data_IF_327649769787
#
_entry.id   IF_327649769787
#
_cell.length_a   1.000
_cell.length_b   1.000
_cell.length_c   1.000
_cell.angle_alpha   90.00
_cell.angle_beta   90.00
_cell.angle_gamma   90.00
#
_symmetry.space_group_name_H-M   'P 1'
#
loop_
_entity.id
_entity.type
_entity.pdbx_description
1 polymer ?
#
# COMPACT_ATOMS: atom_id res chain seq x y z
N UNK A 1 8.58 0.98 -7.34
CA UNK A 1 10.08 1.65 -7.32
C UNK A 1 11.62 0.63 -7.25
N UNK A 2 11.22 0.37 -5.79
CA UNK A 2 12.40 -0.68 -5.38
C UNK A 2 12.77 -1.93 -6.12
N UNK A 3 12.46 -1.93 -7.48
CA UNK A 3 12.99 -2.61 -8.24
C UNK A 3 14.30 -2.78 -8.81
N UNK A 4 13.97 -0.54 -9.18
CA UNK A 4 15.05 -0.42 -9.90
C UNK A 4 16.36 0.00 -8.86
N UNK A 5 17.69 -0.25 -9.24
CA UNK A 5 18.71 -0.19 -8.39
C UNK A 5 19.04 1.60 -7.81
N UNK A 6 19.57 1.75 -6.48
CA UNK A 6 19.62 2.72 -6.54
C UNK A 6 19.87 3.99 -6.86
N UNK A 7 20.63 4.41 -8.03
CA UNK A 7 21.17 4.94 -9.16
C UNK A 7 20.25 5.40 -9.78
N UNK A 8 19.51 3.95 -10.41
CA UNK A 8 18.15 4.54 -11.36
C UNK A 8 17.36 5.19 -10.80
N UNK A 9 16.97 4.75 -9.12
CA UNK A 9 15.89 5.34 -8.32
C UNK A 9 16.07 6.94 -7.68
N UNK A 10 17.58 7.08 -7.99
CA UNK A 10 18.13 8.76 -7.81
C UNK A 10 18.30 9.13 -8.88
N UNK A 11 18.16 8.91 -10.47
CA UNK A 11 17.88 10.09 -11.50
C UNK A 11 16.36 10.21 -11.65
N UNK A 12 15.77 8.85 -11.23
CA UNK A 12 14.30 9.11 -11.20
C UNK A 12 13.72 10.12 -10.61
N UNK A 13 14.14 10.14 -9.62
CA UNK A 13 13.92 11.07 -8.16
C UNK A 13 14.52 12.47 -8.71
N UNK A 14 15.59 12.58 -8.98
CA UNK A 14 15.99 13.83 -9.72
C UNK A 14 15.33 14.41 -10.81
N UNK A 15 14.77 13.45 -11.89
CA UNK A 15 13.98 14.08 -13.16
C UNK A 15 12.88 14.36 -12.87
N UNK A 16 12.32 13.86 -11.69
CA UNK A 16 11.18 14.80 -10.70
C UNK A 16 11.12 15.86 -10.51
N UNK A 17 11.86 16.17 -10.03
CA UNK A 17 12.69 17.64 -9.07
C UNK A 17 12.86 18.73 -10.46
N UNK A 18 13.58 17.97 -11.47
CA UNK A 18 14.33 19.11 -12.50
C UNK A 18 13.30 19.25 -13.99
N UNK A 19 11.64 18.48 -13.51
CA UNK A 19 10.70 18.73 -14.80
C UNK A 19 9.51 18.96 -13.69
N UNK A 20 9.34 19.45 -12.54
CA UNK A 20 8.15 19.60 -11.76
C UNK A 20 8.62 20.49 -10.87
N UNK A 21 7.48 21.84 -10.58
CA UNK A 21 7.74 22.62 -9.53
C UNK A 21 7.32 22.14 -8.19
N UNK A 22 7.95 22.05 -7.58
CA UNK A 22 8.01 20.72 -6.51
C UNK A 22 7.28 22.30 -5.09
N UNK A 23 7.58 23.38 -5.12
CA UNK A 23 7.32 24.48 -4.18
C UNK A 23 6.32 24.57 -3.49
N UNK A 24 5.46 24.11 -4.10
CA UNK A 24 3.76 23.91 -3.49
C UNK A 24 3.23 22.36 -2.80
N UNK A 25 4.44 21.32 -3.42
CA UNK A 25 4.21 19.71 -2.78
C UNK A 25 4.23 19.94 -1.75
N UNK A 26 2.82 18.97 -0.93
CA UNK A 26 1.98 18.83 -0.25
C UNK A 26 2.83 17.19 0.30
N UNK A 27 2.91 16.65 -0.28
CA UNK A 27 3.03 14.78 0.12
C UNK A 27 3.84 14.50 -1.11
N UNK A 28 5.35 13.88 -0.78
CA UNK A 28 5.90 13.14 -1.51
C UNK A 28 5.89 11.97 -1.45
N UNK A 29 5.17 10.53 -1.95
CA UNK A 29 5.61 8.83 -1.77
C UNK A 29 6.24 8.51 -2.77
N UNK A 30 7.12 7.53 -2.07
CA UNK A 30 7.34 6.33 -2.96
C UNK A 30 6.77 5.27 -2.56
N UNK A 31 6.12 4.08 -3.01
CA UNK A 31 5.69 2.83 -3.04
C UNK A 31 6.82 1.94 -3.12
N UNK A 32 7.34 2.04 -2.04
CA UNK A 32 8.83 0.79 -1.76
C UNK A 32 8.28 -0.44 -1.81
N UNK A 33 6.90 -0.84 -1.83
CA UNK A 33 6.80 -2.06 -1.89
C UNK A 33 7.27 -3.36 -1.09
N UNK A 34 7.65 -4.16 -2.07
CA UNK A 34 8.38 -5.69 -1.46
C UNK A 34 9.55 -5.45 -0.67
N UNK A 35 9.31 -5.92 0.78
CA UNK A 35 10.48 -5.85 1.57
C UNK A 35 11.97 -6.46 1.28
N UNK A 36 11.49 -7.47 0.80
CA UNK A 36 12.89 -7.92 0.41
C UNK A 36 13.96 -6.94 -1.05
N UNK A 37 13.01 -5.92 -1.21
CA UNK A 37 13.53 -5.19 -2.75
C UNK A 37 14.54 -3.91 -2.01
N UNK A 38 13.93 -3.75 -0.89
CA UNK A 38 14.42 -2.50 0.14
C UNK A 38 15.49 -2.60 0.48
N UNK A 39 16.32 -1.93 0.20
CA UNK A 39 18.28 -2.02 0.50
C UNK A 39 18.24 -0.87 1.09
N UNK A 40 19.21 -0.47 1.80
CA UNK A 40 20.04 1.41 2.89
C UNK A 40 20.28 2.02 1.61
N UNK A 41 20.79 1.76 0.97
CA UNK A 41 21.45 3.00 -0.29
C UNK A 41 20.29 3.20 -0.84
N UNK A 42 18.69 2.78 -1.69
CA UNK A 42 17.73 3.30 -2.02
C UNK A 42 17.14 3.82 -1.07
N UNK A 43 16.88 3.48 0.33
CA UNK A 43 16.24 4.41 1.13
C UNK A 43 16.88 5.80 1.36
N UNK A 44 18.36 5.78 1.10
CA UNK A 44 19.07 7.11 1.24
C UNK A 44 19.25 7.68 -0.04
N UNK A 45 19.17 7.09 -0.89
CA UNK A 45 18.65 7.72 -2.42
C UNK A 45 17.05 8.72 -2.16
N UNK A 46 16.23 7.74 -1.75
CA UNK A 46 14.76 8.68 -1.42
C UNK A 46 14.51 9.42 -0.21
N UNK A 47 15.66 9.57 0.75
CA UNK A 47 15.40 10.31 2.12
C UNK A 47 16.60 11.54 1.49
N UNK A 48 17.64 11.46 0.69
CA UNK A 48 17.97 12.63 -0.10
C UNK A 48 16.64 13.16 -0.99
N UNK A 49 16.02 12.71 -1.39
CA UNK A 49 15.48 13.34 -2.06
C UNK A 49 14.23 13.70 -1.57
N UNK A 50 14.09 14.13 -0.17
CA UNK A 50 13.21 14.49 0.44
C UNK A 50 11.83 14.00 0.38
N UNK A 51 11.66 12.41 0.11
CA UNK A 51 10.26 11.81 0.71
C UNK A 51 10.19 11.51 1.41
N UNK A 52 8.77 12.26 2.06
CA UNK A 52 8.31 12.27 2.99
C UNK A 52 7.65 10.56 3.90
N UNK A 53 7.49 9.88 2.93
CA UNK A 53 6.63 8.55 2.99
C UNK A 53 7.20 7.65 1.71
N UNK A 54 7.49 6.28 2.68
CA UNK A 54 7.29 5.02 2.13
C UNK A 54 6.25 4.31 2.18
N UNK A 55 5.87 3.29 1.70
CA UNK A 55 4.96 2.26 1.75
C UNK A 55 5.81 0.65 1.62
N UNK A 56 5.67 -0.27 2.81
CA UNK A 56 5.63 -1.03 2.41
C UNK A 56 5.26 -2.19 2.99
N UNK A 57 5.05 -3.30 1.94
CA UNK A 57 3.84 -4.29 1.92
C UNK A 57 4.42 -5.69 2.27
N UNK A 58 4.44 -5.83 4.07
CA UNK A 58 4.45 -7.14 4.43
C UNK A 58 3.09 -7.98 3.94
N UNK A 59 1.93 -7.57 3.75
CA UNK A 59 0.44 -8.06 3.74
C UNK A 59 0.52 -9.66 4.83
N UNK A 60 1.31 -10.03 4.84
CA UNK A 60 1.31 -11.09 6.57
C UNK A 60 2.60 -11.70 7.33
N UNK A 61 2.15 -11.21 8.61
CA UNK A 61 4.32 -11.59 9.25
C UNK A 61 3.91 -13.21 9.36
N UNK A 62 2.93 -14.22 8.46
CA UNK A 62 2.97 -15.61 8.46
C UNK A 62 4.00 -15.90 7.17
N UNK A 63 5.16 -16.39 7.48
CA UNK A 63 5.59 -17.19 6.57
C UNK A 63 5.06 -17.94 5.01
N UNK A 64 4.25 -19.08 6.08
CA UNK A 64 3.30 -20.04 4.70
C UNK A 64 2.50 -19.49 4.30
N UNK A 65 2.05 -18.14 4.57
CA UNK A 65 1.12 -17.76 3.93
C UNK A 65 2.01 -16.83 2.82
N UNK A 66 3.00 -15.77 3.31
CA UNK A 66 4.21 -15.55 2.40
C UNK A 66 4.19 -16.12 1.03
N UNK A 67 4.88 -17.53 1.25
CA UNK A 67 4.86 -18.56 0.32
C UNK A 67 3.54 -18.88 -0.85
N UNK A 68 2.49 -18.95 0.05
CA UNK A 68 1.31 -19.29 -0.81
C UNK A 68 0.79 -18.18 -2.01
N UNK A 69 1.08 -16.81 -1.48
CA UNK A 69 1.04 -15.90 -2.17
C UNK A 69 1.64 -15.64 -2.91
N UNK A 70 2.77 -16.40 -3.40
CA UNK A 70 3.81 -15.76 -4.41
C UNK A 70 5.19 -15.10 -4.09
N UNK A 71 4.70 -14.54 -2.65
CA UNK A 71 6.07 -13.44 -1.76
C UNK A 71 7.30 -14.44 -1.62
N UNK A 72 8.14 -13.47 -1.80
CA UNK A 72 10.05 -14.40 -2.07
C UNK A 72 10.29 -13.64 -0.51
N UNK A 73 9.56 -12.76 0.36
CA UNK A 73 10.44 -12.39 1.56
C UNK A 73 9.82 -12.90 2.96
N UNK A 74 10.41 -12.94 3.57
CA UNK A 74 10.50 -13.23 4.76
C UNK A 74 9.87 -12.56 5.77
N UNK A 75 9.54 -12.92 6.91
CA UNK A 75 8.88 -12.18 8.17
C UNK A 75 10.20 -11.11 8.73
N UNK A 76 11.12 -11.86 8.57
CA UNK A 76 12.39 -10.99 9.09
C UNK A 76 12.94 -10.09 8.27
N UNK A 77 13.15 -9.72 6.79
CA UNK A 77 12.94 -9.15 5.93
C UNK A 77 12.15 -7.26 5.97
N UNK A 78 11.17 -8.11 6.08
CA UNK A 78 9.99 -7.02 6.80
C UNK A 78 10.30 -6.37 7.82
N UNK A 79 10.83 -7.05 8.77
CA UNK A 79 11.58 -6.48 9.94
C UNK A 79 12.52 -5.42 9.86
N UNK A 80 13.86 -6.02 8.52
CA UNK A 80 14.71 -5.38 8.46
C UNK A 80 14.81 -4.05 7.93
N UNK A 81 13.80 -4.01 7.33
CA UNK A 81 12.75 -2.59 5.72
C UNK A 81 12.99 -1.83 7.15
N UNK A 82 11.67 -2.17 8.03
CA UNK A 82 11.41 -0.69 8.52
C UNK A 82 12.47 -0.39 9.42
N UNK A 83 13.46 -1.21 10.01
CA UNK A 83 14.53 -0.82 10.74
C UNK A 83 15.89 0.04 10.00
N UNK A 84 15.74 -0.58 8.92
CA UNK A 84 16.81 0.38 7.73
C UNK A 84 15.48 1.39 6.87
N UNK A 85 14.29 1.96 7.42
CA UNK A 85 13.80 2.95 6.93
C UNK A 85 14.02 4.12 8.55
N UNK A 86 13.89 3.43 9.86
CA UNK A 86 14.26 4.27 10.93
C UNK A 86 15.34 4.62 10.63
N UNK A 87 16.69 4.05 10.35
CA UNK A 87 17.83 4.38 10.83
C UNK A 87 17.94 5.33 9.64
N UNK A 88 17.47 5.23 8.49
CA UNK A 88 18.20 6.34 7.08
C UNK A 88 16.57 7.49 8.00
N UNK A 89 15.99 7.55 8.55
CA UNK A 89 15.05 8.73 9.39
C UNK A 89 14.14 9.23 7.83
N UNK A 90 13.65 8.15 7.88
CA UNK A 90 12.27 8.00 7.03
C UNK A 90 11.06 8.79 7.75
N UNK A 91 10.65 10.02 7.72
CA UNK A 91 9.63 10.20 8.25
C UNK A 91 8.13 9.49 8.49
N UNK A 92 7.80 9.01 8.25
CA UNK A 92 6.42 8.38 7.73
C UNK A 92 6.57 7.01 6.85
N UNK A 93 6.33 5.69 7.52
CA UNK A 93 6.08 4.33 6.65
C UNK A 93 5.13 3.88 6.95
N UNK A 94 4.43 3.59 5.82
CA UNK A 94 3.16 2.67 5.93
C UNK A 94 3.19 1.17 5.48
N UNK A 95 2.37 0.40 6.33
CA UNK A 95 2.17 -0.93 6.26
C UNK A 95 1.02 -1.29 5.43
N UNK A 96 1.37 -1.96 4.37
CA UNK A 96 -0.07 -2.78 4.22
C UNK A 96 -0.55 -3.98 4.17
N UNK A 97 -1.37 -4.71 4.58
CA UNK A 97 -2.14 -5.87 5.03
C UNK A 97 -2.96 -6.38 4.52
N UNK A 98 -2.90 -7.58 4.59
CA UNK A 98 -4.35 -8.36 3.97
C UNK A 98 -4.81 -9.48 4.71
N UNK A 99 -6.61 -9.20 5.07
CA UNK A 99 -7.30 -9.65 5.11
C UNK A 99 -7.81 -10.51 4.46
N UNK A 100 -7.79 -12.33 4.77
CA UNK A 100 -8.73 -13.26 3.96
C UNK A 100 -7.47 -13.72 2.91
N UNK A 101 -6.28 -13.76 3.17
CA UNK A 101 -5.28 -14.52 2.67
C UNK A 101 -6.00 -15.61 3.27
N UNK A 102 -5.40 -16.85 2.36
CA UNK A 102 -5.34 -18.63 1.88
C UNK A 102 -4.65 -19.29 3.28
N UNK A 103 -5.27 -19.73 3.86
CA UNK A 103 -4.84 -20.69 4.97
C UNK A 103 -3.92 -19.90 6.25
N UNK A 104 -5.32 -18.45 6.16
CA UNK A 104 -4.89 -17.55 7.65
C UNK A 104 -6.05 -17.95 8.64
N UNK A 105 -6.16 -17.32 9.87
CA UNK A 105 -7.28 -17.37 10.87
C UNK A 105 -7.26 -15.42 11.23
N UNK A 106 -8.77 -15.52 12.49
CA UNK A 106 -8.44 -14.66 12.88
C UNK A 106 -7.45 -14.39 14.25
N UNK A 107 -6.54 -15.22 14.31
CA UNK A 107 -5.53 -15.30 15.61
C UNK A 107 -4.31 -14.71 14.80
N UNK A 108 -3.60 -15.35 13.52
CA UNK A 108 -2.55 -15.24 12.96
C UNK A 108 -2.86 -14.20 11.77
N UNK A 109 -3.81 -13.49 12.14
CA UNK A 109 -4.17 -11.68 10.89
C UNK A 109 -3.82 -11.09 12.86
N UNK A 110 -4.20 -11.13 14.13
CA UNK A 110 -4.16 -10.65 15.10
C UNK A 110 -2.47 -10.13 15.48
N UNK A 111 -1.99 -11.33 15.32
CA UNK A 111 -0.54 -12.12 15.51
C UNK A 111 0.04 -11.06 14.33
N UNK A 112 0.09 -11.35 13.23
CA UNK A 112 0.53 -10.21 12.33
C UNK A 112 0.53 -8.40 12.46
N UNK A 113 -0.97 -8.45 13.03
CA UNK A 113 -0.89 -6.85 13.35
C UNK A 113 -0.07 -6.45 14.55
N UNK A 114 -0.13 -7.58 15.35
CA UNK A 114 0.58 -7.61 16.82
C UNK A 114 2.46 -6.88 16.31
N UNK A 115 2.76 -8.01 15.32
CA UNK A 115 4.15 -7.74 14.94
C UNK A 115 4.29 -6.43 14.33
N UNK A 116 3.21 -5.93 13.21
CA UNK A 116 3.34 -4.53 12.77
C UNK A 116 3.29 -3.71 14.04
N UNK A 117 2.46 -3.79 14.56
CA UNK A 117 2.15 -2.64 15.59
C UNK A 117 3.63 -2.86 16.16
N UNK A 118 4.69 -3.51 16.90
CA UNK A 118 5.83 -3.32 17.68
C UNK A 118 6.97 -2.50 16.90
N UNK A 119 6.68 -2.34 15.30
CA UNK A 119 8.01 -1.69 14.45
C UNK A 119 7.49 -0.45 14.17
N UNK A 120 6.35 0.02 14.89
CA UNK A 120 5.69 1.52 15.14
C UNK A 120 5.64 1.85 13.75
N UNK A 121 4.89 1.63 12.85
CA UNK A 121 4.39 2.45 11.79
C UNK A 121 3.50 4.21 12.11
N UNK A 122 3.50 4.80 11.09
CA UNK A 122 2.51 5.88 10.76
C UNK A 122 1.38 5.83 10.54
N UNK A 123 1.46 4.44 9.67
CA UNK A 123 0.19 4.37 8.89
C UNK A 123 0.22 2.73 8.92
N UNK A 124 -1.19 2.02 8.96
CA UNK A 124 -1.58 0.60 8.54
C UNK A 124 -2.33 0.54 7.50
N UNK A 125 -2.54 -0.10 6.73
CA UNK A 125 -3.57 -0.08 5.59
C UNK A 125 -4.15 -1.41 5.79
N UNK A 126 -4.79 -1.90 5.63
CA UNK A 126 -5.85 -3.01 6.16
C UNK A 126 -6.97 -3.19 4.70
N UNK A 127 -5.94 -3.99 4.04
CA UNK A 127 -6.76 -4.91 2.85
C UNK A 127 -7.65 -5.94 3.26
N UNK A 128 -8.63 -6.17 2.31
CA UNK A 128 -9.37 -6.86 2.16
C UNK A 128 -8.96 -7.90 0.80
N UNK A 129 -8.57 -9.40 0.53
CA UNK A 129 -8.35 -10.30 -0.40
C UNK A 129 -8.93 -9.36 -1.36
N UNK A 130 -9.39 -9.47 -2.59
CA UNK A 130 -9.68 -9.08 -3.72
C UNK A 130 -9.44 -10.37 -4.67
N UNK A 131 -10.06 -11.28 -5.31
CA UNK A 131 -9.64 -12.42 -5.86
C UNK A 131 -10.17 -11.62 -7.52
N UNK A 132 -9.30 -11.82 -8.36
CA UNK A 132 -9.40 -11.45 -9.55
C UNK A 132 -9.41 -12.72 -10.48
N UNK A 133 -10.08 -12.52 -11.45
CA UNK A 133 -10.90 -14.04 -12.29
C UNK A 133 -9.69 -14.61 -12.80
N UNK A 134 -8.55 -14.45 -12.95
CA UNK A 134 -7.77 -14.86 -13.61
C UNK A 134 -6.33 -15.24 -12.53
N UNK A 135 -6.78 -15.32 -11.20
CA UNK A 135 -6.04 -15.99 -9.78
C UNK A 135 -6.25 -17.36 -10.03
N UNK A 136 -5.35 -17.76 -9.24
CA UNK A 136 -4.76 -19.48 -9.35
C UNK A 136 -5.85 -19.77 -8.04
N UNK A 137 -6.47 -18.75 -7.12
CA UNK A 137 -7.31 -19.24 -6.08
C UNK A 137 -9.02 -19.39 -6.61
N UNK A 138 -8.75 -19.02 -7.81
CA UNK A 138 -10.25 -19.24 -8.28
C UNK A 138 -10.28 -20.36 -9.47
N UNK A 139 -9.31 -20.78 -9.63
CA UNK A 139 -9.30 -22.65 -10.04
C UNK A 139 -9.06 -23.50 -8.92
N UNK A 140 -9.12 -23.20 -7.84
CA UNK A 140 -8.61 -24.14 -6.68
C UNK A 140 -10.35 -23.97 -6.00
N UNK A 141 -10.84 -23.13 -5.99
CA UNK A 141 -12.30 -22.64 -5.16
C UNK A 141 -12.85 -21.78 -5.50
N UNK A 142 -13.93 -21.98 -6.52
CA UNK A 142 -14.53 -20.87 -7.03
C UNK A 142 -15.47 -20.17 -5.97
N UNK A 143 -15.84 -21.26 -5.20
CA UNK A 143 -16.91 -20.30 -3.82
C UNK A 143 -15.89 -19.32 -2.62
N UNK A 144 -14.31 -19.42 -2.41
CA UNK A 144 -13.48 -19.08 -1.80
C UNK A 144 -14.14 -17.58 -0.68
N UNK A 145 -14.48 -16.64 -2.13
CA UNK A 145 -14.92 -15.61 -1.33
C UNK A 145 -15.86 -15.63 -0.45
N UNK A 146 -17.24 -16.37 -0.89
CA UNK A 146 -18.61 -16.37 0.30
C UNK A 146 -18.03 -17.45 1.61
N UNK A 147 -17.02 -18.00 1.39
CA UNK A 147 -16.90 -18.99 2.72
C UNK A 147 -15.83 -18.12 3.51
N UNK A 148 -15.65 -17.54 3.11
CA UNK A 148 -14.27 -16.64 3.91
C UNK A 148 -15.20 -15.35 4.43
N UNK A 149 -16.13 -14.68 4.06
CA UNK A 149 -16.40 -13.60 4.91
C UNK A 149 -17.16 -13.40 6.17
N UNK A 150 -17.09 -14.78 6.74
CA UNK A 150 -17.33 -14.33 8.44
C UNK A 150 -15.72 -14.06 9.08
N UNK A 151 -14.99 -14.97 8.41
CA UNK A 151 -13.35 -15.04 8.42
C UNK A 151 -12.84 -13.41 8.29
N UNK A 152 -13.03 -12.87 7.40
CA UNK A 152 -12.74 -11.94 7.13
C UNK A 152 -13.37 -10.53 7.74
N UNK A 153 -14.69 -10.66 8.06
CA UNK A 153 -15.46 -9.98 8.97
C UNK A 153 -14.47 -9.82 10.23
N UNK A 154 -14.45 -11.03 11.20
CA UNK A 154 -13.53 -10.81 12.31
C UNK A 154 -11.55 -10.35 11.96
N UNK A 155 -11.46 -10.66 11.47
CA UNK A 155 -10.29 -9.84 10.88
C UNK A 155 -10.24 -8.68 10.73
N UNK A 156 -11.49 -7.96 10.04
CA UNK A 156 -11.49 -6.50 10.36
C UNK A 156 -12.51 -5.81 11.41
N UNK A 157 -12.78 -6.60 12.39
CA UNK A 157 -12.97 -6.36 14.10
C UNK A 157 -12.08 -6.27 14.63
N UNK A 158 -10.95 -6.87 14.39
CA UNK A 158 -9.69 -6.91 15.35
C UNK A 158 -8.79 -6.11 14.85
N UNK A 159 -8.79 -5.82 13.20
CA UNK A 159 -7.92 -4.71 13.20
C UNK A 159 -8.31 -3.08 13.29
N UNK A 160 -9.61 -2.90 13.57
CA UNK A 160 -10.38 -1.53 14.47
C UNK A 160 -10.17 -1.91 15.64
N UNK A 161 -10.39 -2.86 16.50
CA UNK A 161 -10.36 -2.84 17.85
C UNK A 161 -8.54 -2.51 17.86
N UNK A 162 -8.05 -3.21 17.87
CA UNK A 162 -6.22 -2.99 18.19
C UNK A 162 -5.58 -1.67 17.69
N UNK A 163 -5.73 -1.31 16.31
CA UNK A 163 -5.83 -0.03 15.80
C UNK A 163 -5.98 1.19 16.68
N UNK A 164 -7.48 1.17 16.48
CA UNK A 164 -7.58 1.74 17.74
C UNK A 164 -7.60 2.05 18.94
N UNK A 165 -7.14 0.95 19.67
CA UNK A 165 -6.58 0.67 21.00
C UNK A 165 -4.67 0.98 21.09
N UNK A 166 -3.84 1.39 19.79
CA UNK A 166 -2.66 1.41 19.24
C UNK A 166 -2.59 3.10 19.20
N UNK A 167 -3.97 4.53 19.28
CA UNK A 167 -4.35 5.43 18.81
C UNK A 167 -4.42 5.66 17.68
N UNK A 168 -4.50 4.53 16.59
CA UNK A 168 -4.74 4.40 15.23
C UNK A 168 -6.49 5.43 14.86
N UNK A 169 -6.54 6.00 13.94
CA UNK A 169 -7.91 6.60 13.08
C UNK A 169 -8.17 6.44 11.77
N UNK A 170 -9.47 5.59 11.36
CA UNK A 170 -9.54 5.76 10.05
C UNK A 170 -9.46 6.63 9.02
N UNK A 171 -9.11 7.20 7.98
CA UNK A 171 -8.63 8.96 6.99
C UNK A 171 -9.33 8.38 5.76
N UNK A 172 -9.02 7.07 5.65
CA UNK A 172 -9.93 6.88 3.69
C UNK A 172 -10.33 5.53 3.86
N UNK A 173 -11.40 5.10 3.16
CA UNK A 173 -11.47 4.00 2.81
C UNK A 173 -11.67 3.55 1.11
N UNK A 174 -11.91 2.29 0.82
CA UNK A 174 -12.17 2.34 -0.69
C UNK A 174 -12.48 0.91 -0.81
N UNK A 175 -13.67 0.40 -1.86
CA UNK A 175 -14.20 -0.66 -2.10
C UNK A 175 -13.78 -1.34 -3.37
N UNK A 176 -13.33 -2.58 -4.03
CA UNK A 176 -13.17 -2.64 -5.42
C UNK A 176 -13.71 -4.14 -5.15
N UNK A 177 -14.22 -4.24 -6.63
CA UNK A 177 -15.00 -5.13 -6.98
C UNK A 177 -14.35 -6.84 -6.66
N UNK A 178 -15.25 -7.46 -6.83
CA UNK A 178 -15.24 -9.16 -6.07
C UNK A 178 -14.40 -9.50 -4.62
N UNK A 179 -14.00 -8.54 -3.85
CA UNK A 179 -13.85 -8.40 -2.83
C UNK A 179 -14.75 -9.46 -1.39
N UNK A 180 -14.06 -10.25 -1.12
CA UNK A 180 -14.82 -11.11 -0.01
C UNK A 180 -15.56 -10.61 1.07
N UNK A 181 -16.92 -10.76 1.17
CA UNK A 181 -18.16 -10.28 1.81
C UNK A 181 -18.26 -8.52 1.71
N UNK A 182 -17.77 -8.04 0.50
CA UNK A 182 -18.17 -6.63 -0.28
C UNK A 182 -17.68 -5.86 1.03
N UNK A 183 -16.30 -6.34 1.90
CA UNK A 183 -16.24 -5.29 2.86
C UNK A 183 -15.02 -3.80 2.15
N UNK A 184 -14.34 -3.31 2.72
CA UNK A 184 -13.74 -1.90 2.14
C UNK A 184 -12.20 -2.42 3.32
N UNK A 185 -11.70 -1.91 1.84
CA UNK A 185 -10.14 -1.04 2.27
C UNK A 185 -10.12 -0.10 3.16
N UNK A 186 -9.63 0.10 3.89
CA UNK A 186 -9.53 1.04 5.26
C UNK A 186 -7.86 1.05 5.47
N UNK A 187 -7.76 2.37 5.36
CA UNK A 187 -6.41 2.88 5.88
C UNK A 187 -6.76 3.77 7.48
N UNK A 188 -5.26 4.03 7.82
CA UNK A 188 -5.57 3.91 9.75
C UNK A 188 -4.31 5.15 9.83
N UNK A 189 -4.27 6.05 10.51
CA UNK A 189 -2.94 6.59 10.77
C UNK A 189 -3.03 6.80 11.86
N UNK A 190 -1.79 7.19 12.29
CA UNK A 190 -1.49 8.02 13.85
C UNK A 190 -1.53 9.76 13.24
N UNK A 191 -1.98 10.87 14.42
CA UNK A 191 -1.87 11.54 15.02
C UNK A 191 -2.26 12.42 13.06
N UNK A 192 -1.61 13.31 12.59
CA UNK A 192 -1.61 13.91 11.47
C UNK A 192 -1.26 13.43 10.44
N UNK A 193 -0.92 11.87 10.16
CA UNK A 193 0.30 11.92 9.40
C UNK A 193 -0.86 10.79 7.90
N UNK A 194 -2.28 11.93 7.44
CA UNK A 194 -3.10 10.62 6.60
C UNK A 194 -2.31 11.12 5.19
N UNK A 195 -2.24 10.35 4.36
CA UNK A 195 -2.02 10.24 3.15
C UNK A 195 -2.75 10.86 2.33
N UNK A 196 -2.86 12.49 1.60
CA UNK A 196 -3.28 13.31 0.84
C UNK A 196 -3.76 12.71 -0.08
N UNK A 197 -2.65 11.16 -1.34
CA UNK A 197 -2.94 10.78 -2.47
C UNK A 197 -3.85 10.06 -2.02
N UNK A 198 -4.37 8.90 -0.63
CA UNK A 198 -4.63 8.34 -0.71
C UNK A 198 -6.40 8.89 -0.72
N UNK A 199 -6.18 10.00 0.24
CA UNK A 199 -7.87 10.78 0.29
C UNK A 199 -8.59 11.49 -1.15
N UNK A 200 -7.34 11.95 -1.95
CA UNK A 200 -7.67 12.44 -3.23
C UNK A 200 -7.81 11.63 -4.15
N UNK A 201 -7.40 11.02 -4.08
CA UNK A 201 -8.27 9.49 -5.12
C UNK A 201 -9.06 9.10 -5.30
N UNK A 202 -9.91 9.12 -3.71
CA UNK A 202 -10.63 8.34 -3.93
C UNK A 202 -11.84 9.38 -3.47
N UNK A 203 -11.45 10.75 -3.44
CA UNK A 203 -12.88 11.69 -3.63
C UNK A 203 -12.76 11.85 -5.42
N UNK A 204 -12.16 11.66 -5.99
CA UNK A 204 -12.11 11.96 -6.96
C UNK A 204 -12.27 13.69 -7.63
N UNK A 205 -12.30 14.50 -6.86
CA UNK A 205 -12.04 15.80 -7.33
C UNK A 205 -11.24 16.77 -7.61
N UNK A 206 -10.52 16.01 -7.82
CA UNK A 206 -8.73 16.66 -8.33
C UNK A 206 -8.28 15.89 -9.71
N UNK A 207 -7.65 16.98 -10.42
CA UNK A 207 -6.89 16.29 -11.39
C UNK A 207 -5.71 15.72 -11.01
N UNK A 208 -5.49 14.12 -11.60
CA UNK A 208 -4.06 13.19 -11.00
C UNK A 208 -3.84 13.04 -12.58
N UNK A 209 -2.42 13.40 -12.91
CA UNK A 209 -1.60 13.62 -13.93
C UNK A 209 -0.55 11.82 -13.75
N UNK A 210 -1.04 10.87 -14.35
CA UNK A 210 -0.42 9.34 -14.60
C UNK A 210 0.76 9.43 -15.61
N UNK A 211 1.94 9.39 -15.08
CA UNK A 211 3.21 9.13 -16.32
C UNK A 211 3.72 7.38 -16.47
N UNK A 212 4.31 7.60 -17.62
CA UNK A 212 4.58 6.41 -17.64
C UNK A 212 3.48 5.40 -18.05
N UNK A 213 3.59 3.75 -18.90
CA UNK A 213 2.69 3.16 -19.56
C UNK A 213 1.80 2.51 -18.74
N UNK A 214 0.66 2.31 -19.31
CA UNK A 214 -0.33 1.93 -18.74
C UNK A 214 -0.98 2.57 -17.24
N UNK A 215 -0.30 4.14 -17.01
CA UNK A 215 -1.06 5.10 -16.09
C UNK A 215 -2.10 5.43 -16.63
N UNK A 216 -3.31 5.89 -15.87
CA UNK A 216 -4.43 6.50 -16.36
C UNK A 216 -4.82 7.50 -15.83
N UNK A 217 -4.34 9.03 -16.30
CA UNK A 217 -5.04 10.13 -15.54
C UNK A 217 -6.53 10.63 -15.78
N UNK A 218 -6.76 11.41 -14.53
CA UNK A 218 -7.54 11.46 -14.13
C UNK A 218 -7.92 13.13 -14.53
N UNK A 219 -9.06 13.58 -15.01
CA UNK A 219 -9.19 15.11 -15.59
C UNK A 219 -10.11 15.33 -14.97
N UNK A 220 -10.62 15.88 -13.91
CA UNK A 220 -11.39 16.88 -13.10
C UNK A 220 -11.78 17.86 -13.53
N UNK A 221 -13.02 18.46 -13.93
CA UNK A 221 -13.25 19.76 -14.54
C UNK A 221 -14.68 20.01 -13.24
N UNK A 222 -14.12 21.11 -12.33
CA UNK A 222 -14.98 21.44 -11.45
C UNK A 222 -16.57 22.12 -11.04
N UNK A 223 -16.19 22.82 -12.44
CA UNK A 223 -17.15 23.69 -12.99
C UNK A 223 -18.65 22.82 -13.28
N UNK A 224 -18.08 21.36 -13.58
CA UNK A 224 -19.06 20.32 -14.41
C UNK A 224 -19.42 19.45 -13.47
N UNK A 225 -18.44 19.16 -12.27
CA UNK A 225 -18.50 18.14 -11.37
C UNK A 225 -18.46 17.03 -11.95
N UNK A 226 -17.41 16.73 -13.04
CA UNK A 226 -16.78 15.91 -14.14
C UNK A 226 -15.82 15.18 -14.09
N UNK A 227 -15.78 14.29 -14.10
CA UNK A 227 -14.05 13.53 -13.93
C UNK A 227 -14.01 12.67 -15.43
N UNK A 228 -12.86 12.51 -16.86
CA UNK A 228 -12.78 11.60 -17.30
C UNK A 228 -11.10 10.75 -16.83
N UNK A 229 -11.23 9.72 -17.73
CA UNK A 229 -10.02 8.92 -17.64
C UNK A 229 -9.18 8.75 -18.57
N UNK A 230 -8.17 9.39 -18.95
CA UNK A 230 -7.42 9.51 -20.10
C UNK A 230 -6.52 8.63 -19.88
N UNK A 231 -6.58 7.38 -20.55
CA UNK A 231 -4.93 6.04 -20.30
C UNK A 231 -4.10 6.62 -21.26
N UNK A 232 -2.69 6.05 -20.45
CA UNK A 232 -1.46 6.01 -21.41
C UNK A 232 -1.59 4.80 -22.42
N UNK A 233 -0.75 4.72 -23.20
CA UNK A 233 0.02 3.85 -24.19
C UNK A 233 0.14 2.76 -23.20
N UNK A 234 -0.36 1.10 -23.11
CA UNK A 234 0.09 0.19 -22.33
C UNK A 234 1.31 -0.67 -22.37
N UNK A 235 2.08 -0.01 -23.46
CA UNK A 235 3.42 -0.80 -23.72
C UNK A 235 4.31 0.72 -23.67
N UNK A 236 5.45 1.00 -23.76
CA UNK A 236 6.26 1.60 -23.45
C UNK A 236 7.36 1.53 -25.02
N UNK A 237 7.26 0.53 -25.38
CA UNK A 237 8.22 0.04 -26.57
C UNK A 237 7.32 0.91 -27.71
N UNK A 238 6.20 1.19 -27.75
CA UNK A 238 5.61 1.97 -29.15
C UNK A 238 5.57 3.78 -28.76
#
# INVERSE_FOLDING_TARGET
PTTLTAEQLDDLLQTVEDNLDLRMLKEFTVEAGRPDTITYEKLEAIHKHKVERISINPQSMKERTLQLIGRSHEPSDIVKAFQKADRVGIPIVNADLITGLPEETPEDFARTLDEILALDPENITVHTLAVKRASRLVDVDKDFHYKQAQTVAEMLKIAKEKLKAAGFRPYYLYRQKHMAGAFENVGYCKDDTPSIYNIRIMEEKQTILALGAGGISKMYYPAENRLERVPNVSNYEI
#
